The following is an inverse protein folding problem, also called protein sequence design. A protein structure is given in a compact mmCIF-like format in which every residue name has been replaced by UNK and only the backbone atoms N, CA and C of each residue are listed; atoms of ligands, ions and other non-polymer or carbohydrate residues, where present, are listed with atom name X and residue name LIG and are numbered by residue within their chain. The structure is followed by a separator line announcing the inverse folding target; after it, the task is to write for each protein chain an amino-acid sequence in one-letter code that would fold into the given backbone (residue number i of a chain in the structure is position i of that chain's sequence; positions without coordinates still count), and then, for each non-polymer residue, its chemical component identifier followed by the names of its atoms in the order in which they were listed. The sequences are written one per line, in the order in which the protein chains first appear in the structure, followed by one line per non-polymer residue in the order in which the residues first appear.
data_IF_505427644062
#
_entry.id   IF_505427644062
#
_cell.length_a   1.000
_cell.length_b   1.000
_cell.length_c   1.000
_cell.angle_alpha   90.00
_cell.angle_beta   90.00
_cell.angle_gamma   90.00
#
_symmetry.space_group_name_H-M   'P 1'
#
loop_
_entity.id
_entity.type
_entity.pdbx_description
1 polymer ?
#
# COMPACT_ATOMS: atom_id res chain seq x y z
N UNK A 1 -0.98 -14.34 -18.19
CA UNK A 1 -0.41 -12.90 -17.63
C UNK A 1 0.71 -12.44 -17.34
N UNK A 2 1.04 -11.32 -17.78
CA UNK A 2 2.53 -10.60 -17.54
C UNK A 2 3.11 -11.23 -16.37
N UNK A 3 4.17 -11.35 -16.31
CA UNK A 3 5.14 -12.50 -15.05
C UNK A 3 4.33 -11.49 -13.85
N UNK A 4 4.35 -10.45 -13.97
CA UNK A 4 5.01 -9.60 -12.47
C UNK A 4 3.44 -9.17 -12.10
N UNK A 5 2.33 -9.50 -12.64
CA UNK A 5 1.25 -9.35 -12.06
C UNK A 5 0.54 -10.62 -11.08
N UNK A 6 -0.58 -10.15 -10.35
CA UNK A 6 -0.92 -11.49 -9.24
C UNK A 6 -2.45 -11.16 -9.37
N UNK A 7 -3.14 -12.03 -8.84
CA UNK A 7 -4.55 -11.99 -8.36
C UNK A 7 -4.55 -11.53 -6.80
N UNK A 8 -5.40 -10.72 -5.96
CA UNK A 8 -5.30 -10.73 -4.81
C UNK A 8 -6.51 -9.90 -4.55
N UNK A 9 -7.69 -10.86 -3.81
CA UNK A 9 -8.96 -10.40 -3.12
C UNK A 9 -9.11 -9.91 -4.76
N UNK A 10 -9.58 -10.35 -5.85
CA UNK A 10 -10.30 -10.36 -6.94
C UNK A 10 -9.86 -9.44 -7.95
N UNK A 11 -8.75 -8.47 -7.52
CA UNK A 11 -7.97 -7.70 -8.59
C UNK A 11 -6.55 -8.16 -8.82
N UNK A 12 -6.40 -7.68 -9.98
CA UNK A 12 -5.39 -7.71 -11.05
C UNK A 12 -4.04 -6.87 -10.19
N UNK A 13 -3.43 -7.21 -9.50
CA UNK A 13 -2.69 -6.49 -9.12
C UNK A 13 -1.06 -6.27 -10.06
N UNK A 14 -0.76 -5.21 -10.13
CA UNK A 14 0.57 -4.86 -11.12
C UNK A 14 1.32 -3.98 -11.19
N UNK A 15 2.19 -3.85 -11.85
CA UNK A 15 2.87 -2.09 -12.08
C UNK A 15 1.38 -1.03 -12.73
N UNK A 16 1.31 0.00 -12.56
CA UNK A 16 0.46 0.89 -12.92
C UNK A 16 -0.72 0.41 -12.98
N UNK A 17 -1.31 -0.96 -12.30
CA UNK A 17 -2.77 -1.22 -12.21
C UNK A 17 -3.20 0.04 -11.61
N UNK A 18 -4.92 0.02 -11.92
CA UNK A 18 -6.06 1.20 -11.66
C UNK A 18 -6.68 0.02 -10.06
N UNK A 19 -6.25 0.60 -8.88
CA UNK A 19 -6.74 -0.26 -8.02
C UNK A 19 -7.67 1.31 -7.18
N UNK A 20 -7.85 1.91 -8.27
CA UNK A 20 -8.36 3.08 -7.06
C UNK A 20 -9.80 2.93 -6.51
N UNK A 21 -10.04 2.77 -5.50
CA UNK A 21 -11.45 2.74 -4.59
C UNK A 21 -11.56 1.07 -4.34
N UNK A 22 -10.03 0.41 -4.60
CA UNK A 22 -10.26 -1.03 -4.41
C UNK A 22 -10.11 -1.27 -3.03
N UNK A 23 -10.98 -2.50 -2.59
CA UNK A 23 -10.85 -3.41 -1.25
C UNK A 23 -9.88 -4.54 -1.09
N UNK A 24 -8.90 -3.99 -0.54
CA UNK A 24 -7.91 -4.98 -0.35
C UNK A 24 -7.32 -4.72 0.94
N UNK A 25 -8.15 -4.92 1.86
CA UNK A 25 -8.49 -5.03 2.68
C UNK A 25 -7.27 -6.65 3.73
N UNK A 26 -6.96 -6.61 4.30
CA UNK A 26 -5.74 -7.97 4.57
C UNK A 26 -5.33 -8.64 3.26
N UNK A 27 -5.15 -7.78 2.11
CA UNK A 27 -4.33 -8.64 0.94
C UNK A 27 -2.91 -8.98 1.29
N UNK A 28 -2.70 -10.12 0.15
CA UNK A 28 -1.59 -10.54 0.50
C UNK A 28 -0.50 -10.26 -0.95
N UNK A 29 0.02 -8.92 0.18
CA UNK A 29 0.42 -7.63 -1.30
C UNK A 29 2.53 -7.76 -0.91
N UNK A 30 2.76 -8.45 -0.32
CA UNK A 30 4.25 -9.05 -0.27
C UNK A 30 4.87 -9.33 -1.49
N UNK A 31 6.22 -8.17 -1.23
CA UNK A 31 7.01 -8.41 -2.74
C UNK A 31 5.81 -7.66 -4.27
N UNK A 32 4.92 -7.40 -4.14
CA UNK A 32 4.26 -6.90 -5.41
C UNK A 32 5.16 -6.05 -5.93
N UNK A 33 4.50 -6.22 -7.20
CA UNK A 33 4.85 -4.74 -8.18
C UNK A 33 3.61 -3.85 -8.01
N UNK A 34 3.93 -2.96 -7.22
CA UNK A 34 2.83 -1.60 -7.75
C UNK A 34 3.46 -0.23 -7.96
N UNK A 35 4.71 -0.19 -8.47
CA UNK A 35 5.18 0.77 -9.06
C UNK A 35 4.27 1.30 -10.49
N UNK A 36 3.97 2.91 -9.83
CA UNK A 36 3.02 4.03 -10.36
C UNK A 36 1.87 3.17 -10.21
N UNK A 37 1.22 2.30 -9.97
CA UNK A 37 -0.08 1.94 -9.13
C UNK A 37 -0.95 3.32 -8.73
N UNK A 38 -2.09 3.33 -9.05
CA UNK A 38 -3.07 4.08 -8.36
C UNK A 38 -3.83 3.37 -7.29
N UNK A 39 -3.66 3.78 -6.32
CA UNK A 39 -4.37 2.80 -5.03
C UNK A 39 -5.27 4.51 -4.13
N UNK A 40 -5.64 5.30 -4.83
CA UNK A 40 -6.47 6.53 -4.19
C UNK A 40 -7.67 5.71 -3.74
N UNK A 41 -7.52 6.04 -2.16
CA UNK A 41 -9.08 5.56 -1.37
C UNK A 41 -9.11 4.43 -1.49
N UNK A 42 -7.97 3.32 -1.57
CA UNK A 42 -8.01 1.94 -1.61
C UNK A 42 -8.21 1.99 -0.04
N UNK A 43 -8.62 0.30 0.61
CA UNK A 43 -8.76 -0.37 1.51
C UNK A 43 -7.52 -1.10 1.62
N UNK A 44 -6.48 -0.52 2.11
CA UNK A 44 -5.02 -1.79 2.61
C UNK A 44 -5.51 -1.90 3.68
N UNK A 45 -6.33 -1.64 4.81
CA UNK A 45 -6.31 -2.03 6.03
C UNK A 45 -5.90 -3.68 6.84
N UNK A 46 -4.44 -3.76 7.18
CA UNK A 46 -4.29 -4.88 7.69
C UNK A 46 -3.36 -5.58 6.30
N UNK A 47 -3.62 -4.86 5.10
CA UNK A 47 -2.95 -5.83 4.18
C UNK A 47 -1.30 -6.03 4.31
N UNK A 48 -0.85 -7.05 3.85
CA UNK A 48 0.81 -7.01 3.97
C UNK A 48 1.43 -7.06 2.74
N UNK A 49 2.08 -5.50 2.90
CA UNK A 49 3.38 -5.15 2.18
C UNK A 49 4.37 -5.12 2.20
N UNK A 50 4.88 -6.36 2.80
CA UNK A 50 6.33 -6.56 3.03
C UNK A 50 6.86 -6.20 1.90
N UNK A 51 8.19 -5.78 1.90
CA UNK A 51 9.32 -5.82 0.69
C UNK A 51 8.57 -5.07 -0.75
N UNK A 52 7.12 -4.81 -0.69
CA UNK A 52 6.28 -4.42 -2.06
C UNK A 52 6.92 -3.20 -2.71
N UNK A 53 6.78 -2.86 -3.95
CA UNK A 53 7.57 -2.01 -4.68
C UNK A 53 6.96 -0.93 -5.28
N UNK A 54 6.32 -0.21 -4.40
CA UNK A 54 5.19 1.03 -4.74
C UNK A 54 5.77 2.30 -5.11
N UNK A 55 6.79 2.61 -5.88
CA UNK A 55 7.78 3.73 -6.42
C UNK A 55 6.87 4.42 -6.96
N UNK A 56 6.31 5.82 -6.86
CA UNK A 56 5.56 6.79 -7.86
C UNK A 56 3.95 5.90 -7.40
N UNK A 57 3.80 4.83 -6.56
CA UNK A 57 2.21 4.94 -6.83
C UNK A 57 1.55 5.77 -5.73
N UNK A 58 0.30 5.53 -6.24
CA UNK A 58 -1.05 7.18 -5.87
C UNK A 58 -1.57 6.66 -4.55
N UNK A 59 -1.43 7.28 -3.27
CA UNK A 59 -2.11 5.92 -2.10
C UNK A 59 -2.44 7.24 -1.34
N UNK A 60 -2.94 7.92 -2.09
CA UNK A 60 -3.85 9.27 -1.70
C UNK A 60 -5.30 8.90 -1.34
N UNK A 61 -5.33 9.48 -0.08
CA UNK A 61 -6.42 8.89 0.87
C UNK A 61 -6.83 7.22 1.40
N UNK A 62 -6.34 6.46 1.04
CA UNK A 62 -5.62 5.24 0.94
C UNK A 62 -5.80 5.28 2.35
N UNK A 63 -6.70 4.17 3.32
CA UNK A 63 -6.84 3.17 4.41
C UNK A 63 -5.77 2.55 4.46
N UNK A 64 -4.57 2.55 5.46
CA UNK A 64 -3.45 1.51 5.67
C UNK A 64 -3.38 1.20 6.70
N UNK A 65 -4.44 1.35 7.81
CA UNK A 65 -4.35 1.57 9.36
C UNK A 65 -3.93 -0.12 9.43
N UNK A 66 -2.84 -0.56 10.43
CA UNK A 66 -2.48 -1.82 10.87
C UNK A 66 -2.04 -2.41 8.99
N UNK A 67 -1.52 -1.50 8.17
CA UNK A 67 -1.04 -2.51 7.16
C UNK A 67 0.67 -2.51 7.86
N UNK A 68 0.95 -3.91 6.93
CA UNK A 68 2.70 -4.37 7.52
C UNK A 68 3.18 -3.61 6.00
N UNK A 69 4.26 -2.23 5.84
CA UNK A 69 4.99 -2.01 5.29
C UNK A 69 6.91 -2.29 5.53
N UNK A 70 6.72 -2.93 6.16
CA UNK A 70 8.16 -3.00 6.52
C UNK A 70 8.98 -3.41 4.92
N UNK A 71 10.30 -3.11 4.97
CA UNK A 71 11.00 -2.83 3.75
C UNK A 71 10.43 -2.02 2.32
N UNK A 72 9.45 -2.19 2.27
CA UNK A 72 8.29 -1.82 1.03
C UNK A 72 9.36 -0.16 0.60
N UNK A 73 8.98 -0.25 -0.93
CA UNK A 73 9.98 0.72 -1.25
C UNK A 73 9.13 2.37 -1.89
N UNK A 74 8.76 2.63 -1.21
CA UNK A 74 7.70 4.03 -1.31
C UNK A 74 8.60 5.34 -2.21
N UNK A 75 9.45 5.48 -2.58
CA UNK A 75 10.19 6.40 -2.87
C UNK A 75 9.29 7.03 -3.98
N UNK A 76 8.88 8.44 -3.82
CA UNK A 76 8.15 8.94 -4.80
C UNK A 76 6.72 8.96 -4.96
N UNK A 77 6.05 7.46 -3.83
CA UNK A 77 4.69 7.45 -3.68
C UNK A 77 4.05 9.12 -3.25
N UNK A 78 2.83 9.11 -3.43
CA UNK A 78 1.98 9.77 -2.71
C UNK A 78 0.67 8.95 -2.10
N UNK A 79 1.43 10.00 -0.55
CA UNK A 79 0.28 9.47 0.73
C UNK A 79 -0.33 10.59 1.36
N UNK A 80 -0.54 11.55 0.57
CA UNK A 80 -1.29 12.79 1.13
C UNK A 80 -3.07 12.00 1.07
N UNK A 81 -3.51 12.43 2.69
CA UNK A 81 -4.37 12.21 3.40
C UNK A 81 -4.75 10.28 3.66
N UNK A 82 -3.60 10.19 3.59
CA UNK A 82 -3.52 8.28 3.90
C UNK A 82 -3.40 7.74 5.31
N UNK A 83 -4.37 7.18 5.72
CA UNK A 83 -4.66 6.63 7.01
C UNK A 83 -3.52 5.70 7.70
N UNK A 84 -2.76 5.92 8.06
CA UNK A 84 -1.12 5.07 8.57
C UNK A 84 -1.88 4.26 10.13
N UNK A 85 -2.48 4.39 10.65
CA UNK A 85 -2.90 4.21 12.31
C UNK A 85 -2.61 2.94 12.39
N UNK A 86 -1.38 2.78 13.47
CA UNK A 86 -1.14 1.08 13.60
C UNK A 86 -0.78 0.36 12.58
N UNK A 87 0.16 0.88 11.14
CA UNK A 87 0.66 0.90 9.83
C UNK A 87 1.95 0.07 11.08
N UNK A 88 2.42 -1.00 10.42
CA UNK A 88 4.37 -1.17 10.58
C UNK A 88 4.94 -0.57 9.67
N UNK A 89 5.40 0.59 9.91
CA UNK A 89 6.37 1.33 8.74
C UNK A 89 7.30 0.77 7.76
N UNK A 90 8.00 1.51 6.91
CA UNK A 90 9.28 0.92 6.10
C UNK A 90 10.41 0.46 7.11
N UNK A 91 10.65 1.43 8.44
CA UNK A 91 11.94 1.31 8.79
C UNK A 91 11.59 0.13 10.43
N UNK A 92 10.00 -0.78 10.07
CA UNK A 92 9.98 -1.91 11.08
C UNK A 92 8.90 -0.54 12.67
N UNK A 93 9.09 0.59 12.65
CA UNK A 93 8.20 0.97 13.63
C UNK A 93 6.75 1.27 13.48
N UNK A 94 5.96 1.00 14.24
CA UNK A 94 4.45 1.18 14.74
C UNK A 94 4.45 3.04 14.27
N UNK A 95 3.32 3.00 13.73
CA UNK A 95 2.69 4.40 13.97
C UNK A 95 1.71 4.58 14.64
N UNK A 96 2.16 6.46 15.14
CA UNK A 96 0.79 5.92 16.51
C UNK A 96 -1.17 6.71 15.68
N UNK A 97 -1.52 6.74 16.81
CA UNK A 97 -2.77 7.26 16.87
C UNK A 97 -2.93 8.91 16.07
N UNK A 98 -3.63 8.95 14.58
CA UNK A 98 -3.33 10.40 14.04
C UNK A 98 -2.30 10.28 13.24
N UNK A 99 -1.16 9.46 12.36
CA UNK A 99 -0.79 9.01 11.46
C UNK A 99 -0.99 9.52 10.42
N UNK A 100 -0.88 10.97 9.53
CA UNK A 100 -1.53 11.25 8.42
C UNK A 100 -0.04 11.33 7.56
N UNK A 101 -0.05 11.05 6.04
CA UNK A 101 0.36 10.81 5.25
C UNK A 101 2.03 10.38 5.22
N UNK A 102 2.21 10.27 6.87
CA UNK A 102 3.76 9.64 7.18
C UNK A 102 3.32 9.35 8.73
N UNK A 103 4.32 8.04 9.28
CA UNK A 103 4.63 7.86 10.26
C UNK A 103 4.97 8.80 11.25
N UNK A 104 4.38 8.81 12.28
CA UNK A 104 4.58 10.08 13.05
C UNK A 104 5.19 9.28 14.23
#
# INVERSE_FOLDING_TARGET
MPKEWRLSRGYLVGPRANLAGANLAGGHLAYANLVGANLTGADLSGANLDNARAQRAVLTRANLTGANLVGANLTGADLTDANLVGATWIDGRTCAEGSVDRCA
#
